data_IF_254637144373
#
_entry.id   IF_254637144373
#
_cell.length_a   1.000
_cell.length_b   1.000
_cell.length_c   1.000
_cell.angle_alpha   90.00
_cell.angle_beta   90.00
_cell.angle_gamma   90.00
#
_symmetry.space_group_name_H-M   'P 1'
#
loop_
_entity.id
_entity.type
_entity.pdbx_description
1 polymer ?
#
# COMPACT_ATOMS: atom_id res chain seq x y z
N UNK A 1 -24.83 -25.30 -24.22
CA UNK A 1 -24.56 -23.90 -24.56
C UNK A 1 -23.42 -24.07 -24.03
N UNK A 2 -22.31 -23.35 -24.74
CA UNK A 2 -21.24 -22.87 -24.01
C UNK A 2 -21.19 -21.73 -23.68
N UNK A 3 -20.91 -21.59 -22.39
CA UNK A 3 -21.23 -19.93 -21.84
C UNK A 3 -19.80 -19.48 -22.01
N UNK A 4 -19.52 -18.53 -22.94
CA UNK A 4 -18.43 -18.06 -23.05
C UNK A 4 -17.93 -16.73 -22.38
N UNK A 5 -17.16 -17.19 -21.50
CA UNK A 5 -16.73 -15.98 -20.32
C UNK A 5 -16.08 -14.65 -21.17
N UNK A 6 -16.32 -13.76 -21.78
CA UNK A 6 -15.82 -13.03 -22.13
C UNK A 6 -14.97 -12.54 -21.34
N UNK A 7 -13.76 -12.25 -21.54
CA UNK A 7 -12.73 -11.72 -20.48
C UNK A 7 -11.84 -10.70 -21.45
N UNK A 8 -11.69 -9.62 -21.16
CA UNK A 8 -11.08 -8.47 -21.20
C UNK A 8 -9.65 -8.48 -20.78
N UNK A 9 -8.85 -8.66 -21.64
CA UNK A 9 -7.25 -7.75 -21.29
C UNK A 9 -6.95 -6.27 -21.65
N UNK A 10 -6.78 -5.69 -20.99
CA UNK A 10 -6.20 -4.43 -21.73
C UNK A 10 -4.63 -3.95 -21.05
N UNK A 11 -3.56 -3.74 -21.66
CA UNK A 11 -2.41 -3.27 -21.63
C UNK A 11 -2.35 -1.46 -21.85
N UNK A 12 -1.95 -0.95 -20.96
CA UNK A 12 -1.58 0.12 -21.30
C UNK A 12 -0.08 0.59 -20.70
N UNK A 13 0.57 1.22 -21.64
CA UNK A 13 1.77 1.80 -21.65
C UNK A 13 1.68 3.35 -21.30
N UNK A 14 2.69 3.77 -20.30
CA UNK A 14 2.64 4.83 -19.57
C UNK A 14 3.55 5.63 -19.90
N UNK A 15 3.65 7.12 -20.09
CA UNK A 15 4.40 7.75 -19.88
C UNK A 15 4.46 9.38 -19.92
N UNK A 16 4.89 9.88 -18.66
CA UNK A 16 4.90 11.24 -18.08
C UNK A 16 6.16 12.14 -17.95
N UNK A 17 6.35 12.98 -19.00
CA UNK A 17 7.67 13.94 -18.45
C UNK A 17 7.62 14.83 -17.96
N UNK A 18 8.71 15.52 -17.47
CA UNK A 18 8.34 16.48 -16.54
C UNK A 18 9.31 17.55 -16.57
N UNK A 19 9.57 18.69 -16.64
CA UNK A 19 10.30 19.51 -16.59
C UNK A 19 9.81 20.69 -16.00
N UNK A 20 10.92 21.49 -15.14
CA UNK A 20 10.93 22.58 -13.84
C UNK A 20 12.42 23.60 -14.26
N UNK A 21 11.84 24.42 -14.77
CA UNK A 21 13.50 25.58 -14.27
C UNK A 21 13.76 25.96 -12.49
N UNK A 22 12.95 25.61 -12.04
CA UNK A 22 13.09 25.74 -10.38
C UNK A 22 13.85 24.71 -9.66
N UNK A 23 14.40 25.53 -8.52
CA UNK A 23 15.27 24.57 -7.62
C UNK A 23 14.29 23.47 -6.85
N UNK A 24 14.65 22.77 -6.05
CA UNK A 24 13.79 21.61 -5.17
C UNK A 24 14.30 22.84 -4.01
N UNK A 25 13.10 22.65 -2.99
CA UNK A 25 13.36 23.10 -1.82
C UNK A 25 13.90 21.86 -0.74
N UNK A 26 14.67 21.85 -0.01
CA UNK A 26 14.80 20.69 0.81
C UNK A 26 13.97 20.48 1.46
N UNK A 27 13.85 19.11 1.01
CA UNK A 27 12.77 18.33 1.28
C UNK A 27 13.54 17.03 1.97
N UNK A 28 14.63 16.48 2.35
CA UNK A 28 15.42 15.63 3.03
C UNK A 28 14.72 15.05 4.12
N UNK A 29 14.26 16.04 4.89
CA UNK A 29 13.54 15.02 6.42
C UNK A 29 12.16 14.72 6.00
N UNK A 30 11.60 14.94 4.95
CA UNK A 30 10.09 14.85 4.27
C UNK A 30 9.87 13.57 4.76
N UNK A 31 9.28 13.06 5.21
CA UNK A 31 8.50 11.12 4.93
C UNK A 31 7.80 11.01 3.62
N UNK A 32 7.79 10.64 2.71
CA UNK A 32 7.39 10.38 1.94
C UNK A 32 7.81 9.58 0.89
N UNK A 33 6.65 8.28 0.58
CA UNK A 33 6.91 6.91 -0.43
C UNK A 33 6.48 7.78 -1.47
N UNK A 34 7.11 7.20 -2.45
CA UNK A 34 6.88 6.68 -3.52
C UNK A 34 6.03 5.19 -4.28
N UNK A 35 4.76 5.65 -4.50
CA UNK A 35 4.07 4.28 -5.07
C UNK A 35 3.34 4.39 -6.54
N UNK A 36 2.42 3.43 -7.04
CA UNK A 36 1.58 3.65 -7.93
C UNK A 36 0.52 4.62 -8.54
N UNK A 37 0.24 4.97 -7.35
CA UNK A 37 -0.81 5.99 -6.78
C UNK A 37 -0.73 7.29 -7.11
N UNK A 38 0.64 7.67 -6.83
CA UNK A 38 1.61 9.31 -6.96
C UNK A 38 2.27 9.37 -7.83
N UNK A 39 3.27 8.25 -8.19
CA UNK A 39 4.27 8.28 -8.77
C UNK A 39 4.29 9.48 -10.13
N UNK A 40 2.92 9.57 -10.65
CA UNK A 40 2.67 10.27 -12.02
C UNK A 40 1.94 11.23 -11.57
N UNK A 41 1.74 11.89 -10.34
CA UNK A 41 1.11 12.82 -10.02
C UNK A 41 2.09 14.03 -10.34
N UNK A 42 1.43 15.50 -10.66
CA UNK A 42 1.59 16.69 -10.70
C UNK A 42 3.10 16.76 -9.49
N UNK A 43 2.13 16.65 -8.16
CA UNK A 43 2.60 16.81 -7.12
C UNK A 43 2.44 15.82 -5.88
N UNK A 44 3.57 14.99 -6.62
CA UNK A 44 4.28 13.58 -6.16
C UNK A 44 4.81 13.67 -4.89
N UNK A 45 5.27 15.01 -4.67
CA UNK A 45 5.84 15.05 -3.13
C UNK A 45 5.18 15.23 -2.02
N UNK A 46 3.84 16.11 -2.51
CA UNK A 46 2.44 16.28 -1.17
C UNK A 46 2.87 17.02 -0.25
N UNK A 47 3.73 18.07 -0.67
CA UNK A 47 4.14 19.11 0.65
C UNK A 47 3.70 20.59 -0.44
N UNK A 48 2.82 21.29 0.73
CA UNK A 48 2.69 22.98 0.45
C UNK A 48 3.80 23.28 0.00
N UNK A 49 3.65 24.10 -1.52
CA UNK A 49 5.16 25.37 -2.14
C UNK A 49 6.07 24.31 -2.24
N UNK A 50 6.19 22.96 -1.95
CA UNK A 50 7.56 22.64 -2.89
C UNK A 50 7.29 22.37 -4.39
N UNK A 51 8.19 22.23 -4.83
CA UNK A 51 8.43 22.10 -6.32
C UNK A 51 9.41 21.18 -6.73
N UNK A 52 8.76 20.27 -7.55
CA UNK A 52 9.98 18.89 -8.10
C UNK A 52 10.98 19.73 -8.88
N UNK A 53 12.20 20.37 -8.53
CA UNK A 53 13.22 20.81 -9.94
C UNK A 53 13.55 19.89 -10.90
N UNK A 54 14.16 20.33 -12.14
CA UNK A 54 14.95 19.73 -12.96
C UNK A 54 14.10 18.83 -14.20
N UNK A 55 14.59 17.95 -14.19
CA UNK A 55 14.54 17.25 -15.64
C UNK A 55 13.94 15.65 -15.25
N UNK A 56 12.54 15.14 -15.52
CA UNK A 56 12.73 13.65 -15.26
C UNK A 56 11.35 13.08 -16.17
N UNK A 57 11.71 11.52 -16.31
CA UNK A 57 11.15 11.00 -17.19
C UNK A 57 10.28 9.36 -16.35
N UNK A 58 9.09 9.36 -16.42
CA UNK A 58 8.00 8.56 -15.36
C UNK A 58 7.92 7.63 -16.43
N UNK A 59 7.90 6.67 -16.63
CA UNK A 59 7.57 5.52 -17.24
C UNK A 59 6.92 4.01 -17.02
N UNK A 60 5.90 3.77 -17.15
CA UNK A 60 5.88 2.49 -16.86
C UNK A 60 4.55 1.83 -17.36
N UNK A 61 3.85 0.41 -17.05
CA UNK A 61 2.58 -0.04 -17.71
C UNK A 61 1.50 -0.74 -16.47
N UNK A 62 0.38 -0.26 -16.96
CA UNK A 62 -0.85 -0.88 -16.21
C UNK A 62 -1.55 -2.19 -16.87
N UNK A 63 -1.84 -3.38 -16.58
CA UNK A 63 -2.34 -4.29 -17.13
C UNK A 63 -3.63 -4.17 -16.14
N UNK A 64 -4.77 -4.76 -16.82
CA UNK A 64 -6.02 -5.44 -16.30
C UNK A 64 -6.55 -6.48 -17.26
N UNK A 65 -7.50 -7.10 -16.07
CA UNK A 65 -8.13 -8.34 -16.48
C UNK A 65 -9.37 -8.24 -16.18
N UNK A 66 -10.45 -8.33 -17.45
CA UNK A 66 -11.58 -7.55 -16.46
C UNK A 66 -13.05 -8.58 -16.98
N UNK A 67 -13.44 -9.18 -15.95
CA UNK A 67 -14.84 -10.25 -16.54
C UNK A 67 -16.05 -9.56 -17.24
N UNK A 68 -16.83 -10.16 -17.67
CA UNK A 68 -18.41 -9.89 -18.53
C UNK A 68 -18.89 -9.05 -17.61
N UNK A 69 -18.68 -8.86 -16.64
CA UNK A 69 -19.74 -7.78 -15.46
C UNK A 69 -19.18 -6.47 -15.23
N UNK A 70 -17.76 -6.11 -15.97
CA UNK A 70 -16.37 -4.79 -16.05
C UNK A 70 -16.30 -5.25 -14.71
N UNK A 71 -15.77 -5.97 -13.83
CA UNK A 71 -14.96 -5.88 -12.81
C UNK A 71 -13.49 -6.60 -13.02
N UNK A 72 -12.49 -5.73 -12.58
CA UNK A 72 -11.60 -6.05 -12.17
C UNK A 72 -11.37 -7.63 -11.34
N UNK A 73 -10.40 -8.62 -12.35
CA UNK A 73 -10.25 -9.96 -11.78
C UNK A 73 -8.76 -9.62 -11.25
N UNK A 74 -8.39 -9.21 -12.23
CA UNK A 74 -6.31 -8.85 -12.11
C UNK A 74 -6.15 -7.38 -12.21
N UNK A 75 -5.67 -6.36 -11.60
CA UNK A 75 -4.84 -5.37 -11.57
C UNK A 75 -3.10 -5.73 -11.32
N UNK A 76 -2.43 -5.13 -12.41
CA UNK A 76 -0.99 -5.37 -11.96
C UNK A 76 -0.53 -4.04 -12.45
N UNK A 77 0.27 -2.72 -12.20
CA UNK A 77 0.89 -1.24 -12.31
C UNK A 77 2.09 -1.55 -11.79
N UNK A 78 3.20 -1.31 -12.44
CA UNK A 78 4.50 -0.96 -12.67
C UNK A 78 5.15 0.21 -13.07
N UNK A 79 5.66 1.26 -12.33
CA UNK A 79 6.53 2.44 -12.75
C UNK A 79 8.05 2.48 -12.34
N UNK A 80 8.71 3.23 -13.22
CA UNK A 80 10.08 4.15 -12.57
C UNK A 80 10.13 5.46 -12.67
N UNK A 81 10.91 6.09 -12.44
CA UNK A 81 11.11 7.43 -12.94
C UNK A 81 12.56 7.78 -13.43
N UNK A 82 12.94 8.00 -14.33
CA UNK A 82 14.14 8.47 -14.90
C UNK A 82 14.81 9.79 -14.57
N UNK A 83 16.00 10.47 -13.64
CA UNK A 83 16.29 11.75 -13.90
C UNK A 83 17.08 12.08 -14.90
N UNK A 84 17.74 13.02 -15.40
CA UNK A 84 18.85 13.51 -16.30
C UNK A 84 20.23 13.90 -15.14
N UNK A 85 19.83 14.78 -13.72
CA UNK A 85 20.80 14.89 -12.76
C UNK A 85 20.57 14.58 -11.62
N UNK A 86 21.02 13.76 -10.28
CA UNK A 86 20.59 13.48 -9.16
C UNK A 86 19.93 15.27 -7.89
N UNK A 87 18.86 14.77 -7.63
CA UNK A 87 18.13 16.03 -6.76
C UNK A 87 18.62 15.61 -5.50
N UNK A 88 19.41 15.98 -4.67
CA UNK A 88 20.30 15.61 -3.14
C UNK A 88 19.09 15.94 -1.80
N UNK A 89 17.95 17.56 -3.39
CA UNK A 89 17.16 17.98 -1.73
C UNK A 89 15.57 17.12 -1.77
N UNK A 90 16.30 15.73 -2.35
CA UNK A 90 14.72 14.94 -2.33
C UNK A 90 14.25 14.44 -1.16
N UNK A 91 13.40 14.18 -0.98
CA UNK A 91 13.18 13.14 0.88
C UNK A 91 13.72 11.83 0.61
N UNK A 92 14.79 11.90 1.89
CA UNK A 92 15.66 10.70 1.83
C UNK A 92 15.00 8.91 2.14
N UNK A 93 13.12 9.12 2.28
CA UNK A 93 12.59 7.91 2.44
C UNK A 93 12.22 7.62 0.73
N UNK A 94 12.52 7.80 -0.11
CA UNK A 94 12.17 7.60 -1.35
C UNK A 94 13.87 7.87 -2.03
N UNK A 95 13.83 7.01 -3.31
CA UNK A 95 14.85 6.97 -4.45
C UNK A 95 14.43 7.93 -5.22
N UNK A 96 13.58 8.73 -5.28
CA UNK A 96 13.25 10.07 -6.68
C UNK A 96 14.06 11.00 -7.02
N UNK A 97 15.06 11.47 -6.01
CA UNK A 97 16.32 12.26 -6.18
C UNK A 97 17.19 11.05 -7.03
N UNK A 98 17.28 10.34 -7.27
CA UNK A 98 18.25 9.21 -7.92
C UNK A 98 18.60 9.89 -9.30
N UNK A 99 19.30 9.08 -9.84
CA UNK A 99 18.98 9.13 -11.38
C UNK A 99 18.38 8.08 -12.07
N UNK A 100 17.96 7.11 -11.67
CA UNK A 100 17.13 6.18 -11.60
C UNK A 100 16.51 5.94 -10.14
N UNK A 101 14.76 5.85 -10.17
CA UNK A 101 14.25 5.52 -8.53
C UNK A 101 13.87 4.11 -8.69
N UNK A 102 13.53 3.92 -7.62
CA UNK A 102 12.98 2.45 -7.19
C UNK A 102 11.82 1.76 -8.36
N UNK A 103 11.99 0.83 -8.55
CA UNK A 103 10.68 0.22 -9.31
C UNK A 103 9.66 0.04 -8.25
N UNK A 104 8.47 0.90 -8.37
CA UNK A 104 7.24 0.93 -7.56
C UNK A 104 6.30 -0.15 -8.30
N UNK A 105 5.44 -0.64 -7.79
CA UNK A 105 4.01 -1.80 -8.22
C UNK A 105 3.01 -1.77 -7.08
N UNK A 106 1.94 -2.42 -8.13
CA UNK A 106 0.90 -2.83 -7.46
C UNK A 106 0.29 -4.51 -7.97
N UNK A 107 -0.41 -5.06 -7.34
CA UNK A 107 -0.97 -5.99 -7.98
C UNK A 107 -1.91 -6.37 -7.40
N UNK A 108 -3.19 -6.49 -7.67
CA UNK A 108 -4.37 -6.58 -7.09
C UNK A 108 -4.92 -7.87 -7.45
N UNK A 109 -5.30 -9.18 -7.15
CA UNK A 109 -6.00 -10.21 -7.30
C UNK A 109 -7.67 -10.22 -7.32
N UNK A 110 -8.53 -10.26 -7.52
CA UNK A 110 -9.97 -10.50 -6.67
C UNK A 110 -11.23 -11.27 -7.51
N UNK A 111 -10.61 -12.61 -8.05
CA UNK A 111 -11.74 -13.50 -8.69
C UNK A 111 -12.77 -13.44 -8.53
N UNK A 112 -13.11 -13.23 -7.30
CA UNK A 112 -14.22 -12.85 -6.70
C UNK A 112 -14.87 -12.48 -5.67
N UNK A 113 -16.12 -12.53 -5.04
CA UNK A 113 -16.37 -10.99 -3.77
C UNK A 113 -15.79 -11.91 -2.27
N UNK A 114 -15.55 -13.30 -2.50
CA UNK A 114 -14.65 -13.88 -1.40
C UNK A 114 -13.48 -13.73 -0.90
N UNK A 115 -12.70 -13.60 -2.22
CA UNK A 115 -11.20 -13.38 -1.63
C UNK A 115 -10.76 -11.66 -2.32
N UNK A 116 -9.79 -11.50 -1.78
CA UNK A 116 -8.75 -10.39 -2.54
C UNK A 116 -7.41 -10.77 -2.43
N UNK A 117 -6.86 -9.99 -3.03
CA UNK A 117 -5.07 -10.13 -2.80
C UNK A 117 -4.74 -8.85 -3.16
N UNK A 118 -3.62 -7.93 -2.22
CA UNK A 118 -3.29 -6.58 -2.84
C UNK A 118 -2.05 -6.86 -2.15
N UNK A 119 -0.99 -6.76 -3.07
CA UNK A 119 0.52 -6.22 -3.25
C UNK A 119 0.85 -4.92 -3.83
N UNK A 120 1.50 -4.53 -2.64
CA UNK A 120 1.98 -3.14 -3.04
C UNK A 120 4.00 -3.56 -2.79
N UNK A 121 4.37 -3.15 -3.86
CA UNK A 121 5.97 -2.97 -3.93
C UNK A 121 6.93 -1.66 -3.91
N UNK A 122 8.17 -1.49 -3.33
CA UNK A 122 8.77 -1.26 -4.06
C UNK A 122 10.56 -1.77 -4.35
N UNK A 123 11.15 -1.77 -5.37
CA UNK A 123 12.43 -2.60 -5.49
C UNK A 123 13.12 -1.77 -5.87
N UNK A 124 14.41 -1.90 -5.59
CA UNK A 124 15.62 -1.05 -5.90
C UNK A 124 15.79 -1.13 -7.26
N UNK A 125 16.43 -0.49 -8.04
CA UNK A 125 16.60 0.21 -9.39
C UNK A 125 17.14 -1.14 -10.21
N UNK A 126 18.37 -2.11 -9.35
CA UNK A 126 18.71 -3.28 -10.12
C UNK A 126 18.28 -4.66 -9.23
N UNK A 127 17.17 -4.18 -9.00
CA UNK A 127 16.12 -5.87 -8.27
C UNK A 127 16.90 -6.12 -7.32
N UNK A 128 17.87 -5.55 -6.51
CA UNK A 128 18.47 -6.18 -5.40
C UNK A 128 18.21 -6.91 -3.97
N UNK A 129 17.15 -5.60 -3.59
CA UNK A 129 16.99 -6.12 -2.38
C UNK A 129 15.10 -4.89 -2.80
N UNK A 130 14.57 -5.25 -1.70
CA UNK A 130 13.09 -4.38 -1.61
C UNK A 130 13.28 -3.68 -0.61
N UNK A 131 12.64 -2.29 -1.16
CA UNK A 131 12.48 -1.27 -0.34
C UNK A 131 11.29 -1.40 0.52
N UNK A 132 10.04 -1.54 0.00
CA UNK A 132 8.86 -1.81 0.74
C UNK A 132 8.23 -2.51 0.17
N UNK A 133 7.41 -4.10 1.13
CA UNK A 133 6.33 -5.19 1.00
C UNK A 133 5.48 -4.82 1.47
N UNK A 134 4.24 -5.07 0.65
CA UNK A 134 2.74 -4.93 1.68
C UNK A 134 1.88 -5.83 0.66
N UNK A 135 1.85 -6.86 1.49
CA UNK A 135 0.95 -7.90 0.91
C UNK A 135 -0.16 -8.21 1.83
N UNK A 136 -1.68 -8.15 1.39
CA UNK A 136 -2.65 -7.81 2.54
C UNK A 136 -3.44 -9.03 1.51
N UNK A 137 -4.27 -9.75 2.63
CA UNK A 137 -5.25 -10.59 2.08
C UNK A 137 -6.22 -10.45 2.24
N UNK A 138 -7.79 -10.20 1.66
CA UNK A 138 -8.86 -9.97 2.75
C UNK A 138 -10.14 -11.70 1.96
N UNK A 139 -10.16 -12.26 3.22
CA UNK A 139 -11.47 -13.22 3.09
C UNK A 139 -13.03 -12.75 3.68
N UNK A 140 -14.03 -12.88 2.82
CA UNK A 140 -15.29 -12.59 3.54
C UNK A 140 -16.52 -13.45 3.34
N UNK A 141 -16.58 -14.35 3.82
CA UNK A 141 -17.96 -15.06 3.74
C UNK A 141 -19.04 -15.26 4.60
N UNK A 142 -20.11 -14.49 3.85
CA UNK A 142 -21.87 -14.39 4.52
C UNK A 142 -21.25 -13.14 5.28
N UNK A 143 -21.41 -13.40 7.05
CA UNK A 143 -21.29 -12.45 8.11
C UNK A 143 -19.64 -12.15 8.59
N UNK A 144 -18.58 -13.40 7.94
CA UNK A 144 -16.96 -13.19 8.93
C UNK A 144 -16.17 -12.62 7.37
N UNK A 145 -15.61 -12.05 8.08
CA UNK A 145 -14.71 -10.72 7.13
C UNK A 145 -13.32 -11.37 8.21
N UNK A 146 -12.32 -11.45 7.32
CA UNK A 146 -10.93 -11.41 8.01
C UNK A 146 -9.97 -10.97 6.95
N UNK A 147 -9.23 -10.02 7.70
CA UNK A 147 -8.05 -9.43 6.86
C UNK A 147 -6.22 -9.71 7.13
N UNK A 148 -5.51 -10.46 6.71
CA UNK A 148 -4.32 -10.84 7.32
C UNK A 148 -3.88 -9.32 6.16
N UNK A 149 -2.49 -8.68 6.61
CA UNK A 149 -1.51 -7.95 6.37
C UNK A 149 -0.26 -8.17 6.55
N UNK A 150 1.12 -8.13 5.77
CA UNK A 150 2.43 -8.73 5.95
C UNK A 150 2.50 -7.10 5.37
N UNK A 151 3.36 -6.27 6.18
CA UNK A 151 4.34 -5.16 5.90
C UNK A 151 5.83 -5.38 6.16
N UNK A 152 6.99 -5.06 5.30
CA UNK A 152 8.32 -5.19 5.60
C UNK A 152 8.38 -3.69 4.58
N UNK A 153 9.07 -3.29 5.56
CA UNK A 153 9.78 -1.53 5.03
C UNK A 153 10.78 -1.70 5.65
N UNK A 154 12.16 -1.34 4.89
CA UNK A 154 13.33 -0.67 4.55
C UNK A 154 13.86 0.79 4.09
N UNK A 155 13.90 1.63 4.64
CA UNK A 155 14.13 3.23 4.09
C UNK A 155 15.61 3.53 5.50
N UNK A 156 15.67 4.62 4.62
CA UNK A 156 17.06 5.28 5.22
C UNK A 156 16.53 5.99 6.76
N UNK A 157 15.32 6.24 7.00
CA UNK A 157 14.66 7.02 8.55
C UNK A 157 13.86 5.98 9.38
N UNK A 158 13.62 5.08 8.65
CA UNK A 158 13.10 3.78 9.65
C UNK A 158 12.89 2.93 8.91
N UNK A 159 12.65 1.06 9.60
CA UNK A 159 12.56 0.31 9.28
C UNK A 159 11.22 -0.44 9.89
N UNK A 160 10.55 -0.36 9.33
CA UNK A 160 8.84 -1.74 10.26
C UNK A 160 9.04 -3.21 9.15
N UNK A 161 8.32 -4.39 10.66
CA UNK A 161 8.15 -5.04 9.82
C UNK A 161 7.25 -5.75 10.75
N UNK A 162 6.09 -6.54 10.16
CA UNK A 162 5.32 -6.94 10.55
C UNK A 162 4.23 -7.49 9.91
N UNK A 163 2.95 -8.60 11.20
CA UNK A 163 2.10 -9.39 10.20
C UNK A 163 1.22 -8.77 11.47
N UNK A 164 -0.41 -8.27 10.76
CA UNK A 164 -1.36 -8.24 11.53
C UNK A 164 -2.80 -9.20 10.82
N UNK A 165 -3.72 -9.45 11.63
CA UNK A 165 -4.82 -9.76 11.70
C UNK A 165 -6.01 -8.75 12.54
N UNK A 166 -7.24 -8.80 11.12
CA UNK A 166 -8.48 -8.34 11.65
C UNK A 166 -9.58 -9.31 11.23
N UNK A 167 -10.09 -9.66 12.61
CA UNK A 167 -11.15 -10.88 11.93
C UNK A 167 -12.25 -9.95 12.41
N UNK A 168 -13.94 -9.86 11.82
CA UNK A 168 -14.78 -9.65 11.97
C UNK A 168 -16.23 -10.61 11.82
N UNK A 169 -17.08 -10.96 12.58
CA UNK A 169 -18.00 -11.53 12.56
C UNK A 169 -19.60 -10.46 13.05
N UNK A 170 -20.56 -10.42 11.95
CA UNK A 170 -21.77 -10.17 12.43
C UNK A 170 -22.40 -11.76 12.82
N UNK A 171 -22.99 -10.99 14.33
CA UNK A 171 -24.11 -12.64 14.37
C UNK A 171 -25.48 -11.90 14.24
N UNK A 172 -25.47 -10.85 14.48
CA UNK A 172 -26.96 -10.26 14.24
C UNK A 172 -26.74 -8.95 13.59
N UNK A 173 -27.90 -8.55 13.09
CA UNK A 173 -28.38 -7.22 12.28
C UNK A 173 -27.19 -6.33 13.21
N UNK A 174 -27.40 -6.13 14.55
CA UNK A 174 -27.10 -5.05 15.05
C UNK A 174 -25.90 -5.47 16.16
N UNK A 175 -25.54 -6.67 15.87
CA UNK A 175 -24.15 -6.79 16.65
C UNK A 175 -22.70 -7.66 15.72
N UNK A 176 -21.95 -7.23 16.85
CA UNK A 176 -20.58 -7.40 15.98
C UNK A 176 -19.44 -7.98 17.09
N UNK A 177 -18.85 -8.48 16.69
CA UNK A 177 -17.33 -9.08 17.39
C UNK A 177 -16.40 -8.97 16.13
N UNK A 178 -15.39 -8.44 16.80
CA UNK A 178 -13.97 -8.23 15.98
C UNK A 178 -12.44 -8.47 17.04
N UNK A 179 -12.18 -8.63 16.47
CA UNK A 179 -10.66 -9.14 16.80
C UNK A 179 -9.43 -8.88 16.07
N UNK A 180 -8.17 -8.02 16.54
CA UNK A 180 -6.87 -7.72 16.12
C UNK A 180 -5.92 -7.81 16.96
N UNK A 181 -4.95 -8.44 16.13
CA UNK A 181 -3.78 -8.60 16.63
C UNK A 181 -2.67 -7.80 15.58
N UNK A 182 -1.32 -7.55 15.91
CA UNK A 182 -0.61 -7.65 15.16
C UNK A 182 1.05 -7.81 15.73
N UNK A 183 2.11 -8.38 15.28
CA UNK A 183 3.16 -9.16 15.47
C UNK A 183 4.45 -8.48 15.32
N UNK A 184 5.27 -7.35 15.33
CA UNK A 184 6.16 -7.02 15.20
C UNK A 184 7.61 -8.22 15.13
N UNK A 185 7.90 -8.76 13.55
CA UNK A 185 8.88 -9.45 13.13
C UNK A 185 10.10 -9.53 14.06
N UNK A 186 10.58 -8.17 13.86
CA UNK A 186 12.00 -7.53 14.09
C UNK A 186 12.60 -7.83 15.41
N UNK A 187 11.61 -7.82 16.20
CA UNK A 187 11.34 -8.09 17.86
C UNK A 187 10.79 -8.84 18.54
N UNK A 188 10.13 -9.87 17.56
CA UNK A 188 9.66 -11.35 17.64
C UNK A 188 8.55 -11.11 18.45
N UNK A 189 7.85 -9.69 18.75
CA UNK A 189 6.54 -9.47 19.99
C UNK A 189 5.73 -9.28 19.72
N UNK A 190 4.39 -9.61 20.05
CA UNK A 190 3.15 -9.29 19.73
C UNK A 190 2.87 -8.67 20.17
N UNK A 191 2.43 -6.63 19.70
CA UNK A 191 2.22 -5.53 19.99
C UNK A 191 0.82 -5.32 20.96
N UNK A 192 -0.13 -5.77 20.29
CA UNK A 192 -1.65 -5.64 20.59
C UNK A 192 -2.60 -7.20 20.35
N UNK A 193 -3.20 -7.11 21.29
CA UNK A 193 -4.33 -8.22 21.20
C UNK A 193 -5.90 -7.30 21.24
N UNK A 194 -6.29 -6.87 20.65
CA UNK A 194 -7.60 -6.39 20.76
C UNK A 194 -8.98 -7.12 20.56
N UNK A 195 -9.65 -7.47 21.58
CA UNK A 195 -10.99 -7.62 21.07
C UNK A 195 -12.35 -6.83 21.16
N UNK A 196 -13.11 -6.68 20.32
CA UNK A 196 -14.32 -5.80 20.51
C UNK A 196 -15.64 -6.54 20.55
N UNK A 197 -16.57 -6.09 21.60
CA UNK A 197 -18.06 -6.27 20.69
C UNK A 197 -18.80 -5.32 20.92
N UNK A 198 -19.42 -4.70 19.51
CA UNK A 198 -20.26 -3.57 19.35
C UNK A 198 -22.04 -4.04 19.19
N UNK A 199 -22.68 -3.53 19.66
CA UNK A 199 -23.88 -3.11 19.60
C UNK A 199 -24.21 -1.99 18.90
N UNK A 200 -25.05 -1.50 17.89
CA UNK A 200 -25.60 -0.66 17.24
C UNK A 200 -26.79 -0.90 16.52
N UNK A 201 -27.75 -0.12 17.12
CA UNK A 201 -28.89 0.54 16.34
C UNK A 201 -29.41 1.61 15.74
N UNK A 202 -30.52 2.20 15.11
CA UNK A 202 -30.77 3.34 14.66
C UNK A 202 -30.48 4.61 15.69
N UNK A 203 -30.33 4.53 17.11
CA UNK A 203 -30.69 5.33 17.91
C UNK A 203 -29.39 5.44 19.34
N UNK A 204 -28.68 3.91 19.32
CA UNK A 204 -27.57 3.62 19.89
C UNK A 204 -26.63 2.94 19.29
N UNK A 205 -25.37 3.42 19.32
CA UNK A 205 -23.77 2.81 19.51
C UNK A 205 -23.70 2.43 20.89
N UNK A 206 -23.22 1.04 21.40
CA UNK A 206 -22.18 0.79 22.32
C UNK A 206 -20.92 -0.23 22.12
N UNK A 207 -20.24 -0.03 22.55
CA UNK A 207 -18.99 -0.68 22.43
C UNK A 207 -18.42 -1.34 23.92
N UNK A 208 -18.50 -2.75 24.02
CA UNK A 208 -17.02 -3.50 24.98
C UNK A 208 -15.96 -3.55 24.29
N UNK A 209 -14.48 -3.15 24.37
CA UNK A 209 -13.37 -3.68 23.95
C UNK A 209 -12.44 -4.35 25.38
N UNK A 210 -11.61 -5.06 25.21
CA UNK A 210 -10.46 -5.54 25.65
C UNK A 210 -9.24 -5.67 25.02
N UNK A 211 -8.26 -4.34 25.37
CA UNK A 211 -7.63 -4.30 24.93
C UNK A 211 -6.04 -4.52 25.96
N UNK A 212 -5.22 -5.41 24.83
CA UNK A 212 -3.71 -5.72 25.74
C UNK A 212 -2.69 -5.00 24.87
N UNK A 213 -2.04 -4.73 25.66
CA UNK A 213 -0.61 -3.97 24.65
C UNK A 213 0.37 -4.31 25.21
N UNK A 214 1.73 -5.05 24.55
CA UNK A 214 2.75 -5.40 25.07
C UNK A 214 3.69 -4.21 24.47
N UNK A 215 4.33 -4.05 25.44
CA UNK A 215 5.50 -2.60 25.39
C UNK A 215 7.42 -3.47 25.60
N UNK A 216 7.92 -3.54 24.63
CA UNK A 216 9.11 -3.40 25.04
C UNK A 216 9.81 -2.50 26.24
N UNK A 217 10.02 -2.45 27.18
CA UNK A 217 10.63 -1.54 27.77
C UNK A 217 11.78 -1.18 27.10
N UNK A 218 11.73 0.22 26.42
CA UNK A 218 12.84 0.35 25.71
C UNK A 218 14.21 1.08 27.10
N UNK A 219 14.85 0.03 27.26
CA UNK A 219 16.53 0.36 28.06
C UNK A 219 16.64 1.68 27.00
N UNK A 220 16.84 2.76 27.48
CA UNK A 220 17.03 4.26 27.10
C UNK A 220 18.83 4.38 27.38
#
# INVERSE_FOLDING_TARGET
MKIEVLVVNIFTPILSLRYSPNATRDLRNVDRRINIANIYSIDRLGEDNAIEGGQSATYGVSFKKINKFDKDIITFDLASTLRDIKNEDMPLTTTMGEKSSDIVGNFTYSPNKIFKLLYDFSYDNNLEYSNFDSLKTEFKVNNFFTEFEFLEENNLIGTESFISNKSTINFAEDQLISFSTRKNRRTNLTEYYNLMYEYKNDCLIASIQYKKDYYTDGYL
#
